data_IF_222789873424
#
_entry.id   IF_222789873424
#
_cell.length_a   1.000
_cell.length_b   1.000
_cell.length_c   1.000
_cell.angle_alpha   90.00
_cell.angle_beta   90.00
_cell.angle_gamma   90.00
#
_symmetry.space_group_name_H-M   'P 1'
#
loop_
_entity.id
_entity.type
_entity.pdbx_description
1 polymer ?
#
# COMPACT_ATOMS: atom_id res chain seq x y z
N UNK A 1 9.04 -2.39 -8.76
CA UNK A 1 7.95 -1.94 -8.74
C UNK A 1 6.69 -2.67 -9.43
N UNK A 2 7.29 -3.76 -10.34
CA UNK A 2 5.93 -4.63 -10.45
C UNK A 2 5.79 -5.57 -9.82
N UNK A 3 6.27 -6.02 -8.91
CA UNK A 3 5.92 -6.50 -7.47
C UNK A 3 4.49 -5.88 -6.82
N UNK A 4 4.64 -4.53 -6.93
CA UNK A 4 3.48 -3.93 -6.29
C UNK A 4 2.16 -3.56 -7.13
N UNK A 5 2.51 -3.50 -8.48
CA UNK A 5 1.38 -3.33 -9.55
C UNK A 5 0.25 -4.20 -10.08
N UNK A 6 1.33 -5.78 -10.05
CA UNK A 6 0.90 -7.37 -9.96
C UNK A 6 0.07 -7.92 -8.43
N UNK A 7 0.51 -6.88 -7.52
CA UNK A 7 -0.30 -7.47 -5.99
C UNK A 7 -1.46 -6.40 -6.23
N UNK A 8 -1.54 -5.65 -6.50
CA UNK A 8 -2.83 -4.73 -6.46
C UNK A 8 -3.78 -5.35 -7.50
N UNK A 9 -2.92 -5.53 -9.06
CA UNK A 9 -3.74 -6.65 -10.07
C UNK A 9 -4.60 -7.72 -9.41
N UNK A 10 -3.85 -8.54 -8.46
CA UNK A 10 -4.41 -9.82 -8.02
C UNK A 10 -5.23 -9.70 -7.27
N UNK A 11 -4.94 -8.87 -6.55
CA UNK A 11 -6.49 -8.59 -5.46
C UNK A 11 -7.64 -8.09 -6.05
N UNK A 12 -7.10 -6.86 -7.39
CA UNK A 12 -8.55 -6.43 -7.37
C UNK A 12 -9.26 -7.81 -8.70
N UNK A 13 -8.78 -8.59 -9.17
CA UNK A 13 -9.18 -9.86 -9.70
C UNK A 13 -9.66 -10.77 -9.01
N UNK A 14 -8.91 -11.38 -7.28
CA UNK A 14 -9.40 -12.01 -6.79
C UNK A 14 -10.72 -11.38 -5.59
N UNK A 15 -10.43 -10.48 -5.40
CA UNK A 15 -11.47 -9.16 -4.53
C UNK A 15 -13.40 -8.64 -5.36
N UNK A 16 -12.56 -8.67 -6.38
CA UNK A 16 -13.95 -8.13 -7.28
C UNK A 16 -15.02 -7.34 -6.68
N UNK A 17 -14.77 -6.01 -6.24
CA UNK A 17 -15.12 -5.02 -5.84
C UNK A 17 -15.77 -5.04 -4.55
N UNK A 18 -14.95 -5.86 -3.90
CA UNK A 18 -15.02 -6.11 -2.36
C UNK A 18 -13.91 -4.99 -1.62
N UNK A 19 -14.56 -4.50 -0.48
CA UNK A 19 -13.82 -4.15 0.61
C UNK A 19 -12.17 -4.80 0.44
N UNK A 20 -11.07 -4.89 0.87
CA UNK A 20 -10.23 -5.58 1.15
C UNK A 20 -9.39 -4.74 2.63
N UNK A 21 -8.89 -5.61 3.24
CA UNK A 21 -8.10 -5.14 4.09
C UNK A 21 -6.89 -5.91 4.35
N UNK A 22 -5.66 -4.90 3.85
CA UNK A 22 -4.03 -5.07 3.93
C UNK A 22 -3.34 -4.81 4.63
N UNK A 23 -2.15 -5.31 5.42
CA UNK A 23 -1.07 -5.14 6.14
C UNK A 23 -0.04 -4.24 5.20
N UNK A 24 1.08 -3.80 6.12
CA UNK A 24 2.41 -3.25 4.97
C UNK A 24 2.91 -4.57 4.94
N UNK A 25 3.09 -5.37 3.78
CA UNK A 25 3.62 -6.73 3.11
C UNK A 25 5.59 -6.06 2.45
N UNK A 26 6.36 -6.79 2.97
CA UNK A 26 7.18 -6.61 2.99
C UNK A 26 8.48 -5.37 3.98
N UNK A 27 7.62 -5.36 5.30
CA UNK A 27 8.52 -4.55 6.53
C UNK A 27 9.00 -5.43 7.15
N UNK A 28 8.95 -6.54 7.47
CA UNK A 28 9.25 -8.10 8.39
C UNK A 28 10.45 -9.07 8.04
N UNK A 29 10.20 -9.85 8.29
CA UNK A 29 10.92 -10.92 8.44
C UNK A 29 10.69 -11.45 6.54
N UNK A 30 9.97 -11.05 5.84
CA UNK A 30 9.52 -11.09 4.03
C UNK A 30 10.24 -9.86 3.78
N UNK A 31 11.47 -9.76 3.90
CA UNK A 31 12.18 -9.17 3.15
C UNK A 31 11.43 -9.11 1.87
N UNK A 32 11.52 -7.83 1.21
CA UNK A 32 11.65 -7.87 -0.61
C UNK A 32 12.61 -7.78 -0.88
N UNK A 33 13.65 -9.11 -1.34
CA UNK A 33 14.68 -9.43 -1.33
C UNK A 33 15.21 -8.86 -2.32
N UNK A 34 14.76 -7.71 -3.39
CA UNK A 34 15.28 -7.11 -4.75
C UNK A 34 16.01 -5.65 -3.76
N UNK A 35 15.30 -5.55 -2.39
CA UNK A 35 15.38 -4.23 -2.15
C UNK A 35 15.88 -4.06 -0.65
N UNK A 36 16.77 -4.45 -0.55
CA UNK A 36 17.59 -4.01 1.36
C UNK A 36 18.15 -2.55 1.18
N UNK A 37 17.13 -2.18 2.14
CA UNK A 37 17.15 -0.48 2.48
C UNK A 37 16.09 0.05 2.67
N UNK A 38 14.84 -0.23 1.92
CA UNK A 38 13.83 0.85 2.03
C UNK A 38 12.95 0.32 3.26
N UNK A 39 12.82 1.33 4.48
CA UNK A 39 12.24 1.58 5.47
C UNK A 39 10.47 1.35 5.22
N UNK A 40 10.06 0.71 6.23
CA UNK A 40 8.70 0.40 6.09
C UNK A 40 7.69 1.60 5.99
N UNK A 41 8.38 2.90 5.99
CA UNK A 41 8.01 4.22 5.85
C UNK A 41 7.83 4.91 4.37
N UNK A 42 8.84 4.17 3.96
CA UNK A 42 9.36 4.32 2.55
C UNK A 42 8.29 3.63 1.89
N UNK A 43 8.24 2.09 2.54
CA UNK A 43 7.38 1.39 1.72
C UNK A 43 5.70 1.46 1.94
N UNK A 44 5.27 1.85 2.52
CA UNK A 44 3.95 2.71 2.66
C UNK A 44 3.58 3.64 1.92
N UNK A 45 4.83 4.36 1.64
CA UNK A 45 4.38 5.56 0.36
C UNK A 45 4.78 4.96 -1.21
N UNK A 46 5.03 4.15 -1.17
CA UNK A 46 5.40 3.20 -2.45
C UNK A 46 3.87 2.62 -2.69
N UNK A 47 3.49 1.39 -1.52
CA UNK A 47 2.41 1.25 -1.25
C UNK A 47 1.13 2.32 -1.60
N UNK A 48 0.90 3.34 -1.13
CA UNK A 48 -0.18 4.28 -1.49
C UNK A 48 0.42 4.70 -2.88
N UNK A 49 1.03 5.21 -3.28
CA UNK A 49 1.48 5.69 -4.74
C UNK A 49 0.83 4.43 -5.78
N UNK A 50 1.53 3.27 -5.96
CA UNK A 50 1.40 2.05 -7.05
C UNK A 50 -0.54 1.98 -6.51
N UNK A 51 -1.19 1.94 -5.05
CA UNK A 51 -1.84 1.39 -5.14
C UNK A 51 -2.97 2.75 -5.99
N UNK A 52 -2.60 4.01 -5.68
CA UNK A 52 -3.34 4.82 -6.89
C UNK A 52 -3.42 4.55 -8.27
N UNK A 53 -2.02 4.36 -8.51
CA UNK A 53 -1.46 4.48 -9.97
C UNK A 53 -2.38 2.86 -10.66
N UNK A 54 -2.55 1.75 -9.80
CA UNK A 54 -3.11 0.73 -10.04
C UNK A 54 -4.42 1.04 -10.58
N UNK A 55 -5.36 2.35 -9.62
CA UNK A 55 -7.03 2.44 -9.98
C UNK A 55 -7.53 2.37 -11.23
N UNK A 56 -7.88 1.37 -11.79
CA UNK A 56 -8.43 1.01 -13.05
C UNK A 56 -9.77 1.64 -12.32
N UNK A 57 -10.97 2.90 -13.51
CA UNK A 57 -11.83 3.03 -13.11
C UNK A 57 -12.78 2.11 -12.71
N UNK A 58 -13.22 1.76 -11.15
CA UNK A 58 -14.02 0.50 -10.78
C UNK A 58 -15.69 1.03 -11.21
N UNK A 59 -16.25 0.31 -11.42
CA UNK A 59 -17.59 1.08 -11.60
C UNK A 59 -18.35 0.96 -9.90
N UNK A 60 -17.82 0.95 -9.49
CA UNK A 60 -18.01 0.69 -7.24
C UNK A 60 -17.20 1.18 -6.70
N UNK A 61 -17.21 1.96 -5.90
CA UNK A 61 -15.75 2.41 -4.98
C UNK A 61 -15.96 1.26 -4.24
N UNK A 62 -14.61 0.76 -4.15
CA UNK A 62 -14.38 -0.15 -3.50
C UNK A 62 -13.14 0.77 -2.23
N UNK A 63 -13.20 0.15 -1.14
CA UNK A 63 -12.36 0.46 0.17
C UNK A 63 -11.67 -0.32 0.41
N UNK A 64 -10.34 -0.05 0.07
CA UNK A 64 -8.80 -0.05 0.15
C UNK A 64 -8.59 0.42 1.68
N UNK A 65 -8.55 -0.54 2.60
CA UNK A 65 -8.26 -0.43 4.20
C UNK A 65 -6.29 -0.84 4.64
N UNK A 66 -5.77 -0.11 4.06
CA UNK A 66 -4.53 -0.53 4.45
C UNK A 66 -4.42 -0.62 5.87
N UNK A 67 -3.88 -1.14 6.55
CA UNK A 67 -3.51 -1.65 8.55
C UNK A 67 -1.92 -1.66 8.69
N UNK A 68 -1.93 -0.62 9.93
CA UNK A 68 -0.67 -0.08 9.78
C UNK A 68 -0.35 -0.48 11.63
N UNK A 69 0.23 -1.50 11.86
CA UNK A 69 0.35 -1.91 13.30
C UNK A 69 1.40 -0.39 13.96
N UNK A 70 1.03 -0.01 15.23
CA UNK A 70 1.73 1.17 15.77
C UNK A 70 3.12 1.17 15.88
N UNK A 71 4.21 0.23 16.46
CA UNK A 71 5.33 0.00 16.24
C UNK A 71 5.93 -0.24 15.06
N UNK A 72 5.46 -0.55 14.12
CA UNK A 72 6.09 -0.75 12.65
C UNK A 72 6.31 0.67 12.05
N UNK A 73 5.60 1.62 12.21
CA UNK A 73 6.10 3.17 11.39
C UNK A 73 6.04 4.37 13.08
N UNK A 74 7.22 5.00 12.31
CA UNK A 74 7.04 6.36 13.18
C UNK A 74 6.46 7.23 12.45
N UNK A 75 4.64 7.46 13.93
CA UNK A 75 3.91 8.05 13.16
C UNK A 75 4.49 9.78 13.73
N UNK A 76 5.17 9.83 14.26
CA UNK A 76 5.60 11.48 14.06
C UNK A 76 5.43 12.20 12.47
N UNK A 77 5.66 11.51 11.72
CA UNK A 77 5.34 11.89 10.22
C UNK A 77 3.71 11.05 9.44
N UNK A 78 2.93 11.23 10.84
CA UNK A 78 1.56 10.90 9.97
C UNK A 78 0.80 12.40 8.94
N UNK A 79 1.58 13.35 9.01
CA UNK A 79 0.70 14.52 7.95
C UNK A 79 1.48 14.25 6.80
N UNK A 80 2.98 13.56 6.67
CA UNK A 80 3.29 13.39 5.36
C UNK A 80 2.87 12.17 4.44
N UNK A 81 2.05 11.19 5.15
CA UNK A 81 1.35 9.92 4.32
C UNK A 81 0.01 10.81 4.49
N UNK A 82 -0.41 11.49 5.39
CA UNK A 82 -2.01 11.95 4.72
C UNK A 82 -1.53 13.20 3.50
N UNK A 83 -0.67 13.70 3.70
CA UNK A 83 -0.79 14.65 2.38
C UNK A 83 -0.73 14.01 0.92
N UNK A 84 -0.04 12.38 1.60
CA UNK A 84 0.38 11.82 -0.07
C UNK A 84 -0.89 10.44 -0.21
N UNK A 85 -1.55 10.28 0.47
CA UNK A 85 -3.32 9.88 0.15
C UNK A 85 -3.95 10.79 -0.66
N UNK A 86 -3.82 12.67 0.13
CA UNK A 86 -4.84 13.45 -0.20
C UNK A 86 -4.47 14.43 -1.48
N UNK A 87 -3.24 13.51 -2.10
CA UNK A 87 -2.77 14.77 -3.48
C UNK A 87 -2.24 16.13 -2.60
N UNK A 88 -1.14 16.60 -3.64
CA UNK A 88 -0.62 18.19 -3.59
C UNK A 88 -1.57 19.03 -3.72
#
# INVERSE_FOLDING_TARGET
>A
MEFMLNFWASLHCVYGDRNVSTTIMGSGTTHISQHRGISPYELLKIMLWTCRVGETPVARPVILSLIVVRDLINWTRFSEIEAATHGL
#
